data_IF_882686222299
#
_entry.id   IF_882686222299
#
_cell.length_a   1.000
_cell.length_b   1.000
_cell.length_c   1.000
_cell.angle_alpha   90.00
_cell.angle_beta   90.00
_cell.angle_gamma   90.00
#
_symmetry.space_group_name_H-M   'P 1'
#
loop_
_entity.id
_entity.type
_entity.pdbx_description
1 polymer ?
#
# COMPACT_ATOMS: atom_id res chain seq x y z
N UNK A 1 21.92 11.74 0.97
CA UNK A 1 21.09 12.64 1.28
C UNK A 1 20.63 12.90 2.87
N UNK A 2 20.60 13.57 3.71
CA UNK A 2 20.50 14.04 4.90
C UNK A 2 18.94 13.58 5.44
N UNK A 3 19.05 12.86 6.49
CA UNK A 3 18.41 12.51 7.49
C UNK A 3 16.52 13.18 6.81
N UNK A 4 17.00 14.66 7.57
CA UNK A 4 15.63 15.20 7.90
C UNK A 4 15.62 15.75 6.47
N UNK A 5 15.83 15.24 4.72
CA UNK A 5 14.77 15.17 3.46
C UNK A 5 14.15 14.47 3.85
N UNK A 6 14.34 13.06 4.25
CA UNK A 6 13.75 12.04 3.78
C UNK A 6 12.33 11.94 4.89
N UNK A 7 12.88 12.34 6.06
CA UNK A 7 11.90 12.62 6.94
C UNK A 7 10.82 13.74 6.78
N UNK A 8 11.08 14.92 6.26
CA UNK A 8 10.00 15.87 5.28
C UNK A 8 9.17 15.45 4.32
N UNK A 9 9.80 14.41 3.77
CA UNK A 9 9.21 13.82 2.43
C UNK A 9 7.86 12.49 3.30
N UNK A 10 8.01 12.39 4.39
CA UNK A 10 6.84 10.80 4.72
C UNK A 10 5.86 11.88 5.56
N UNK A 11 4.72 11.42 4.69
CA UNK A 11 2.93 11.89 5.41
C UNK A 11 2.25 11.12 5.63
N UNK A 12 1.27 11.49 5.78
CA UNK A 12 0.02 10.78 5.06
C UNK A 12 -0.48 11.25 3.89
N UNK A 13 -1.87 10.39 3.12
CA UNK A 13 -2.36 10.68 2.05
C UNK A 13 -2.69 11.79 1.49
N UNK A 14 -3.77 12.74 3.06
CA UNK A 14 -4.18 13.64 3.03
C UNK A 14 -3.08 14.86 3.04
N UNK A 15 -2.32 14.55 3.96
CA UNK A 15 -1.26 16.08 3.66
C UNK A 15 -0.76 16.10 2.17
N UNK A 16 0.07 15.13 1.65
CA UNK A 16 0.71 14.68 0.12
C UNK A 16 -0.14 15.08 -0.83
N UNK A 17 -1.45 16.42 -0.27
CA UNK A 17 -2.52 16.47 -1.70
C UNK A 17 -1.67 17.36 -2.15
N UNK A 18 -1.51 18.04 -3.10
CA UNK A 18 -0.81 18.80 -3.95
C UNK A 18 0.39 18.64 -4.74
N UNK A 19 1.16 18.08 -3.87
CA UNK A 19 2.68 17.72 -3.91
C UNK A 19 2.53 16.34 -4.51
N UNK A 20 4.13 16.43 -5.24
CA UNK A 20 4.58 15.21 -6.26
C UNK A 20 5.64 14.54 -6.13
N UNK A 21 6.25 13.84 -6.74
CA UNK A 21 7.65 13.01 -6.41
C UNK A 21 7.97 12.13 -7.42
N UNK A 22 9.35 11.83 -7.90
CA UNK A 22 9.57 10.79 -8.98
C UNK A 22 9.33 9.60 -8.29
N UNK A 23 9.18 9.32 -7.07
CA UNK A 23 8.80 7.82 -6.63
C UNK A 23 8.15 8.53 -5.61
N UNK A 24 7.01 7.10 -5.72
CA UNK A 24 6.12 7.33 -4.05
C UNK A 24 6.53 6.07 -3.87
N UNK A 25 6.84 5.82 -2.43
CA UNK A 25 6.23 4.46 -1.57
C UNK A 25 5.46 4.87 -0.78
N UNK A 26 4.14 3.73 -0.97
CA UNK A 26 2.77 4.00 -0.20
C UNK A 26 2.70 2.50 1.12
N UNK A 27 2.72 2.46 2.25
CA UNK A 27 2.20 1.67 2.88
C UNK A 27 0.76 1.92 3.81
N UNK A 28 0.01 0.36 3.68
CA UNK A 28 -1.17 0.62 4.28
C UNK A 28 -0.74 0.31 5.81
N UNK A 29 0.32 -0.19 6.11
CA UNK A 29 0.76 -0.99 7.55
C UNK A 29 -0.18 -1.78 8.54
N UNK A 30 -1.07 -2.34 7.74
CA UNK A 30 -2.28 -3.56 8.20
C UNK A 30 -2.19 -4.36 7.52
N UNK A 31 -2.19 -5.62 8.45
CA UNK A 31 -2.52 -7.13 8.32
C UNK A 31 -3.15 -7.96 9.26
N UNK A 32 -3.73 -7.22 10.05
CA UNK A 32 -4.57 -7.74 11.11
C UNK A 32 -5.92 -7.96 10.94
N UNK A 33 -6.45 -9.04 10.20
CA UNK A 33 -8.16 -8.51 9.72
C UNK A 33 -9.20 -8.22 9.92
N UNK A 34 -9.13 -8.26 11.56
CA UNK A 34 -9.98 -7.47 12.58
C UNK A 34 -10.03 -6.29 12.29
N UNK A 35 -8.87 -5.89 12.45
CA UNK A 35 -8.39 -4.27 12.12
C UNK A 35 -8.85 -3.68 10.77
N UNK A 36 -8.77 -4.65 9.87
CA UNK A 36 -8.73 -4.00 8.52
C UNK A 36 -10.78 -4.20 8.17
N UNK A 37 -11.79 -5.33 8.74
CA UNK A 37 -12.68 -4.77 9.15
C UNK A 37 -13.08 -3.33 9.63
N UNK A 38 -12.78 -3.46 10.68
CA UNK A 38 -12.64 -2.43 11.53
C UNK A 38 -12.50 -0.97 10.66
N UNK A 39 -11.84 -0.81 9.98
CA UNK A 39 -11.02 0.24 9.13
C UNK A 39 -11.43 0.31 7.57
N UNK A 40 -12.35 -0.29 6.76
CA UNK A 40 -12.15 -0.85 5.98
C UNK A 40 -13.05 0.13 4.92
N UNK A 41 -13.56 1.21 5.04
CA UNK A 41 -13.67 2.35 3.99
C UNK A 41 -12.73 3.28 4.40
N UNK A 42 -11.78 3.25 5.40
CA UNK A 42 -10.58 3.92 5.26
C UNK A 42 -9.45 2.85 4.41
N UNK A 43 -9.13 1.89 4.37
CA UNK A 43 -8.05 1.34 3.54
C UNK A 43 -8.59 1.52 2.17
N UNK A 44 -9.95 0.89 1.50
CA UNK A 44 -10.54 0.72 0.51
C UNK A 44 -11.26 1.80 -0.37
N UNK A 45 -10.50 3.14 0.24
CA UNK A 45 -11.02 4.14 -0.29
C UNK A 45 -10.31 4.34 -1.49
N UNK A 46 -11.36 4.71 -2.79
CA UNK A 46 -11.05 4.85 -4.07
C UNK A 46 -10.29 6.03 -4.16
N UNK A 47 -10.67 7.44 -3.49
CA UNK A 47 -9.89 8.30 -3.72
C UNK A 47 -9.03 8.26 -3.04
N UNK A 48 -8.45 7.76 -2.39
CA UNK A 48 -7.32 7.65 -1.07
C UNK A 48 -6.18 7.22 -2.10
N UNK A 49 -6.38 6.18 -3.01
CA UNK A 49 -5.88 5.15 -3.48
C UNK A 49 -5.23 6.34 -4.70
N UNK A 50 -6.28 6.50 -5.76
CA UNK A 50 -5.93 7.52 -6.56
C UNK A 50 -5.03 9.06 -6.17
N UNK A 51 -5.43 9.83 -5.26
CA UNK A 51 -4.46 10.40 -4.66
C UNK A 51 -2.97 9.90 -4.48
N UNK A 52 -2.77 8.85 -3.94
CA UNK A 52 -1.62 8.50 -3.78
C UNK A 52 -0.61 7.95 -5.07
N UNK A 53 -1.54 7.22 -6.24
CA UNK A 53 -1.11 6.96 -7.21
C UNK A 53 -1.11 8.31 -8.49
N UNK A 54 -1.24 9.33 -8.06
CA UNK A 54 -1.36 10.38 -9.20
C UNK A 54 -0.14 11.16 -8.64
N UNK A 55 0.55 10.78 -7.53
CA UNK A 55 1.44 11.97 -6.70
C UNK A 55 2.90 11.38 -7.87
N UNK A 56 2.76 9.94 -8.00
CA UNK A 56 4.47 9.32 -8.51
C UNK A 56 4.41 10.01 -9.90
N UNK A 57 5.42 10.33 -9.98
CA UNK A 57 5.97 11.05 -11.74
C UNK A 57 6.59 9.86 -12.32
N UNK A 58 7.18 8.85 -12.07
CA UNK A 58 8.49 7.85 -12.47
C UNK A 58 7.63 6.52 -11.95
N UNK A 59 7.57 6.21 -10.62
CA UNK A 59 7.36 5.04 -9.99
C UNK A 59 6.55 4.96 -8.77
N UNK A 60 5.48 4.30 -8.68
CA UNK A 60 4.79 3.95 -7.31
C UNK A 60 5.02 2.62 -6.61
N UNK A 61 5.18 2.66 -5.53
CA UNK A 61 5.85 1.18 -4.36
C UNK A 61 4.98 1.34 -3.83
N UNK A 62 3.91 0.00 -3.77
CA UNK A 62 2.88 0.00 -2.62
C UNK A 62 3.19 -1.35 -1.81
N UNK A 63 3.22 -0.93 -0.46
CA UNK A 63 3.35 -2.32 0.92
C UNK A 63 2.49 -2.34 1.21
N UNK A 64 1.45 -3.41 0.82
CA UNK A 64 0.30 -4.01 1.71
C UNK A 64 0.27 -5.35 1.56
N UNK A 65 -0.53 -6.01 2.78
CA UNK A 65 -0.38 -7.38 3.16
C UNK A 65 -1.59 -7.67 2.12
N UNK A 66 -1.72 -9.43 2.36
CA UNK A 66 -2.48 -10.00 1.25
C UNK A 66 -3.96 -10.02 2.00
N UNK A 67 -3.81 -10.06 3.49
CA UNK A 67 -5.64 -9.73 3.68
C UNK A 67 -6.19 -8.46 3.07
N UNK A 68 -5.22 -7.44 3.15
CA UNK A 68 -6.18 -6.12 2.45
C UNK A 68 -6.33 -6.31 1.15
N UNK A 69 -5.60 -7.07 0.00
CA UNK A 69 -6.18 -7.33 -1.08
C UNK A 69 -7.03 -8.08 -0.90
N UNK A 70 -7.17 -9.30 -0.10
CA UNK A 70 -8.16 -10.20 -0.18
C UNK A 70 -9.43 -9.71 0.40
N UNK A 71 -9.51 -9.15 1.33
CA UNK A 71 -10.36 -8.33 2.18
C UNK A 71 -11.53 -8.14 1.39
N UNK A 72 -12.96 -8.85 1.57
CA UNK A 72 -14.27 -8.43 1.05
C UNK A 72 -15.08 -7.72 2.13
N UNK A 73 -14.76 -6.71 1.87
CA UNK A 73 -16.06 -5.38 2.30
C UNK A 73 -17.24 -6.07 2.09
N UNK A 74 -18.02 -5.97 3.28
CA UNK A 74 -19.25 -6.20 3.76
C UNK A 74 -20.49 -5.41 3.09
N UNK A 75 -20.01 -3.56 3.12
CA UNK A 75 -20.50 -3.10 1.97
C UNK A 75 -20.77 -3.08 0.86
N UNK A 76 -21.41 -3.07 0.17
CA UNK A 76 -21.50 -3.03 -1.97
C UNK A 76 -20.71 -1.90 -1.97
N UNK A 77 -20.97 -0.79 -0.96
CA UNK A 77 -20.37 0.74 -1.84
C UNK A 77 -18.80 0.64 -1.40
N UNK A 78 -18.19 -0.19 -0.60
CA UNK A 78 -16.97 0.12 0.14
C UNK A 78 -16.25 -0.90 -0.56
N UNK A 79 -17.06 -1.91 -1.01
CA UNK A 79 -16.22 -3.08 -2.17
C UNK A 79 -16.31 -2.51 -3.54
N UNK A 80 -17.28 -1.24 -3.67
CA UNK A 80 -16.89 -1.01 -5.53
C UNK A 80 -15.60 -0.17 -5.26
N UNK A 81 -15.19 0.53 -4.22
CA UNK A 81 -14.68 1.66 -4.18
C UNK A 81 -13.08 0.91 -3.69
N UNK A 82 -12.88 -0.44 -3.11
CA UNK A 82 -12.07 -1.35 -3.16
C UNK A 82 -11.19 -1.49 -4.68
N UNK A 83 -12.29 -1.15 -5.68
CA UNK A 83 -11.64 -2.07 -7.17
C UNK A 83 -10.24 -1.35 -7.41
N UNK A 84 -9.86 0.06 -7.47
CA UNK A 84 -8.54 0.18 -8.03
C UNK A 84 -7.50 -0.55 -7.01
N UNK A 85 -7.67 -0.51 -6.02
CA UNK A 85 -6.34 -1.41 -4.67
C UNK A 85 -6.57 -2.85 -5.85
N UNK A 86 -7.28 -3.26 -5.79
CA UNK A 86 -7.53 -4.87 -6.64
C UNK A 86 -7.06 -5.05 -7.39
N UNK A 87 -7.76 -3.82 -8.25
CA UNK A 87 -7.48 -4.00 -9.70
C UNK A 87 -5.48 -3.30 -10.34
N UNK A 88 -5.02 -2.96 -9.16
CA UNK A 88 -3.88 -2.64 -9.60
C UNK A 88 -3.00 -3.43 -8.68
N UNK A 89 -3.27 -4.22 -7.90
CA UNK A 89 -2.62 -5.37 -7.17
C UNK A 89 -2.72 -6.76 -7.82
N UNK A 90 -4.08 -6.99 -8.52
CA UNK A 90 -3.99 -8.55 -9.17
C UNK A 90 -4.12 -8.28 -10.64
N UNK A 91 -4.62 -7.12 -11.42
CA UNK A 91 -4.55 -7.32 -12.87
C UNK A 91 -3.39 -6.65 -13.45
N UNK A 92 -3.49 -5.34 -12.75
CA UNK A 92 -2.18 -4.65 -13.35
C UNK A 92 -0.82 -4.78 -12.97
N UNK A 93 -0.30 -5.32 -11.82
CA UNK A 93 0.80 -6.04 -10.97
C UNK A 93 0.78 -7.57 -11.38
N UNK A 94 0.42 -7.98 -13.08
CA UNK A 94 0.07 -9.68 -12.88
C UNK A 94 1.51 -10.46 -13.06
N UNK A 95 2.85 -9.79 -12.67
CA UNK A 95 3.60 -10.55 -12.72
C UNK A 95 4.08 -10.74 -11.51
N UNK A 96 4.48 -11.99 -10.39
CA UNK A 96 4.93 -11.79 -9.40
C UNK A 96 5.88 -12.96 -9.16
N UNK A 97 6.41 -12.71 -7.97
CA UNK A 97 7.90 -13.35 -7.89
C UNK A 97 8.01 -13.40 -6.10
N UNK A 98 7.82 -14.75 -5.55
CA UNK A 98 8.12 -14.62 -3.95
C UNK A 98 9.78 -14.22 -3.23
N UNK A 99 9.55 -13.61 -2.41
CA UNK A 99 10.78 -13.05 -1.88
C UNK A 99 10.90 -13.41 -0.24
N UNK A 100 12.08 -13.00 0.28
CA UNK A 100 12.10 -12.69 1.97
C UNK A 100 12.07 -11.57 1.80
N UNK A 101 11.81 -10.97 2.91
CA UNK A 101 11.85 -9.86 3.66
C UNK A 101 12.17 -9.46 5.17
N UNK A 102 13.24 -9.04 5.54
CA UNK A 102 13.60 -8.71 6.45
C UNK A 102 12.81 -7.66 7.52
N UNK A 103 12.83 -8.70 8.83
CA UNK A 103 11.62 -8.00 10.00
C UNK A 103 12.80 -7.81 10.98
N UNK A 104 12.48 -6.76 11.75
CA UNK A 104 12.95 -7.13 13.37
C UNK A 104 12.28 -7.23 14.42
N UNK A 105 12.12 -8.04 15.01
CA UNK A 105 11.19 -8.04 16.25
C UNK A 105 12.10 -8.05 17.56
N UNK A 106 11.91 -7.30 18.24
CA UNK A 106 12.59 -7.19 19.72
C UNK A 106 13.73 -7.21 19.84
N UNK A 107 14.26 -6.48 18.36
CA UNK A 107 15.94 -6.17 18.49
C UNK A 107 16.49 -7.56 17.31
N UNK A 108 15.77 -8.14 17.22
CA UNK A 108 16.30 -9.44 16.58
C UNK A 108 15.75 -9.78 14.90
N UNK A 109 16.84 -9.55 14.21
CA UNK A 109 16.75 -9.68 12.53
C UNK A 109 15.75 -11.26 12.33
N UNK A 110 14.65 -11.22 11.72
CA UNK A 110 14.57 -12.49 11.53
C UNK A 110 14.08 -11.95 9.98
N UNK A 111 13.57 -13.22 8.98
CA UNK A 111 12.90 -13.00 7.92
C UNK A 111 11.78 -13.61 8.01
N UNK A 112 10.63 -12.59 6.72
CA UNK A 112 9.46 -13.09 6.77
C UNK A 112 9.55 -13.29 5.11
N UNK A 113 8.18 -14.59 4.89
CA UNK A 113 8.02 -14.19 3.45
C UNK A 113 7.20 -13.48 2.85
N UNK A 114 7.42 -12.92 1.70
CA UNK A 114 6.69 -12.07 0.87
C UNK A 114 6.53 -12.42 -0.69
N UNK A 115 5.89 -11.31 -1.14
CA UNK A 115 6.01 -11.37 -2.72
C UNK A 115 6.04 -9.83 -3.44
N UNK A 116 6.79 -9.99 -4.24
CA UNK A 116 6.89 -8.57 -5.17
C UNK A 116 6.34 -8.98 -6.24
N UNK A 117 5.54 -8.02 -6.66
CA UNK A 117 4.34 -8.08 -7.36
C UNK A 117 4.43 -6.16 -8.98
N UNK A 118 4.56 -6.83 -10.17
CA UNK A 118 5.38 -5.88 -10.88
C UNK A 118 4.06 -6.22 -12.30
N UNK A 119 4.01 -5.09 -12.80
CA UNK A 119 3.03 -5.11 -14.37
C UNK A 119 4.50 -5.93 -15.44
N UNK A 120 3.63 -6.58 -16.19
CA UNK A 120 4.25 -7.69 -17.52
C UNK A 120 4.35 -6.59 -18.39
#
# INVERSE_FOLDING_TARGET
>A
MPAAAIRGAVDTVERFQGQQRDVIIASFAVGDPDAIADEEEFLMSLRRFNVMASRARAKLVVLVSREVVDHLAAELEVLRDSRLLKVFAESFCNGHQPMTLGYIEGGVAESRPGEIRFPL
#
